data_IF_417432215255
#
_entry.id   IF_417432215255
#
_cell.length_a   1.000
_cell.length_b   1.000
_cell.length_c   1.000
_cell.angle_alpha   90.00
_cell.angle_beta   90.00
_cell.angle_gamma   90.00
#
_symmetry.space_group_name_H-M   'P 1'
#
loop_
_entity.id
_entity.type
_entity.pdbx_description
1 polymer ?
#
# COMPACT_ATOMS: atom_id res chain seq x y z
N UNK A 1 -59.03 -44.27 -18.12
CA UNK A 1 -58.50 -45.44 -17.86
C UNK A 1 -57.08 -44.79 -17.07
N UNK A 2 -57.29 -45.75 -16.23
CA UNK A 2 -55.99 -45.48 -15.16
C UNK A 2 -55.00 -46.51 -15.59
N UNK A 3 -53.71 -45.46 -15.54
CA UNK A 3 -52.54 -45.59 -15.97
C UNK A 3 -51.83 -46.77 -14.40
N UNK A 4 -51.79 -47.46 -14.67
CA UNK A 4 -51.12 -48.61 -13.67
C UNK A 4 -49.75 -48.06 -12.89
N UNK A 5 -49.60 -48.00 -11.91
CA UNK A 5 -48.06 -47.47 -11.67
C UNK A 5 -47.70 -48.97 -10.83
N UNK A 6 -46.36 -49.71 -12.29
CA UNK A 6 -46.19 -50.45 -10.88
C UNK A 6 -44.85 -50.29 -10.20
N UNK A 7 -44.86 -50.61 -9.31
CA UNK A 7 -43.78 -50.29 -8.10
C UNK A 7 -43.04 -51.07 -8.28
N UNK A 8 -41.61 -51.09 -9.02
CA UNK A 8 -40.52 -51.99 -9.15
C UNK A 8 -39.82 -51.54 -7.89
N UNK A 9 -39.70 -53.19 -7.09
CA UNK A 9 -39.35 -53.49 -5.83
C UNK A 9 -37.63 -52.67 -5.63
N UNK A 10 -36.97 -52.18 -4.74
CA UNK A 10 -36.04 -51.99 -3.81
C UNK A 10 -35.27 -53.28 -3.60
N UNK A 11 -34.25 -53.87 -4.50
CA UNK A 11 -33.22 -54.37 -4.47
C UNK A 11 -31.98 -54.02 -3.22
N UNK A 12 -32.24 -54.29 -2.06
CA UNK A 12 -31.36 -53.63 -1.40
C UNK A 12 -29.81 -54.84 -1.57
N UNK A 13 -29.12 -53.24 -2.10
CA UNK A 13 -27.95 -53.65 -2.28
C UNK A 13 -27.21 -54.80 -1.04
N UNK A 14 -26.96 -55.45 -1.18
CA UNK A 14 -25.78 -56.57 -0.36
C UNK A 14 -24.10 -56.17 -0.90
N UNK A 15 -23.75 -55.36 0.74
CA UNK A 15 -22.40 -55.22 0.18
C UNK A 15 -21.57 -56.58 0.53
N UNK A 16 -21.65 -57.28 -0.78
CA UNK A 16 -20.77 -58.44 -1.14
C UNK A 16 -19.26 -57.86 -0.85
N UNK A 17 -18.68 -58.42 0.38
CA UNK A 17 -17.39 -58.12 0.86
C UNK A 17 -16.37 -59.12 -0.24
N UNK A 18 -16.12 -58.10 -1.06
CA UNK A 18 -14.58 -58.57 -2.09
C UNK A 18 -13.43 -59.32 -0.84
N UNK A 19 -13.23 -60.46 -2.29
CA UNK A 19 -11.95 -61.26 -1.84
C UNK A 19 -10.67 -60.84 -1.78
N UNK A 20 -9.51 -61.44 -0.63
CA UNK A 20 -8.15 -60.37 -0.77
C UNK A 20 -7.88 -60.11 -2.76
N UNK A 21 -7.18 -58.63 -2.51
CA UNK A 21 -6.88 -58.58 -3.98
C UNK A 21 -5.77 -58.55 -4.10
N UNK A 22 -5.30 -59.27 -5.22
CA UNK A 22 -4.31 -59.12 -5.63
C UNK A 22 -3.43 -58.62 -6.97
N UNK A 23 -2.13 -58.21 -6.24
CA UNK A 23 -1.87 -56.89 -7.06
C UNK A 23 -0.37 -57.56 -7.87
N UNK A 24 -0.53 -57.29 -9.34
CA UNK A 24 0.44 -57.53 -10.16
C UNK A 24 2.26 -56.81 -9.28
N UNK A 25 3.01 -57.65 -9.44
CA UNK A 25 4.52 -57.29 -8.62
C UNK A 25 4.79 -55.73 -9.10
N UNK A 26 4.56 -55.55 -9.97
CA UNK A 26 4.85 -53.44 -10.98
C UNK A 26 4.16 -52.74 -9.91
N UNK A 27 2.65 -53.31 -9.95
CA UNK A 27 2.09 -52.40 -8.61
C UNK A 27 2.23 -52.49 -7.55
N UNK A 28 2.67 -53.08 -6.72
CA UNK A 28 3.80 -53.73 -5.44
C UNK A 28 4.69 -52.45 -5.72
N UNK A 29 5.45 -52.61 -6.26
CA UNK A 29 6.54 -51.95 -7.12
C UNK A 29 6.64 -49.97 -6.62
N UNK A 30 5.41 -49.70 -6.95
CA UNK A 30 4.75 -48.44 -7.42
C UNK A 30 4.59 -47.86 -6.14
N UNK A 31 3.83 -48.71 -5.86
CA UNK A 31 3.19 -48.30 -3.82
C UNK A 31 4.05 -48.12 -2.88
N UNK A 32 5.47 -49.20 -3.34
CA UNK A 32 6.68 -49.42 -2.54
C UNK A 32 7.72 -47.47 -2.38
N UNK A 33 7.37 -47.59 -3.81
CA UNK A 33 8.01 -46.05 -4.44
C UNK A 33 7.32 -44.57 -3.84
N UNK A 34 5.92 -44.70 -3.53
CA UNK A 34 4.76 -43.78 -3.40
C UNK A 34 4.88 -43.47 -1.57
N UNK A 35 5.01 -44.49 -1.37
CA UNK A 35 4.66 -45.19 0.19
C UNK A 35 6.36 -45.26 0.73
N UNK A 36 6.87 -44.98 0.82
CA UNK A 36 8.10 -45.46 1.65
C UNK A 36 8.07 -45.87 2.89
N UNK A 37 8.64 -47.08 3.34
CA UNK A 37 8.56 -47.92 4.40
C UNK A 37 8.86 -49.68 4.61
N UNK A 38 8.67 -49.60 6.11
CA UNK A 38 8.54 -51.31 6.14
C UNK A 38 7.18 -51.76 6.78
N UNK A 39 6.18 -50.68 5.95
CA UNK A 39 4.53 -51.02 6.31
C UNK A 39 4.26 -52.37 5.69
N UNK A 40 3.33 -53.03 5.80
CA UNK A 40 2.84 -53.64 4.95
C UNK A 40 2.04 -53.34 3.93
N UNK A 41 1.91 -54.05 2.73
CA UNK A 41 1.18 -53.94 1.52
C UNK A 41 -0.28 -53.03 1.73
N UNK A 42 -1.12 -53.27 2.72
CA UNK A 42 -2.31 -53.19 2.96
C UNK A 42 -2.26 -51.55 3.69
N UNK A 43 -1.17 -51.56 4.73
CA UNK A 43 -0.95 -50.49 5.19
C UNK A 43 -1.45 -48.92 4.27
N UNK A 44 0.12 -49.35 3.17
CA UNK A 44 0.55 -48.44 2.55
C UNK A 44 -0.78 -48.42 1.80
N UNK A 45 -1.49 -49.49 0.75
CA UNK A 45 -2.85 -49.01 -0.07
C UNK A 45 -3.70 -48.30 1.06
N UNK A 46 -4.10 -48.60 2.66
CA UNK A 46 -4.88 -47.75 3.12
C UNK A 46 -4.77 -46.11 3.37
N UNK A 47 -2.93 -45.90 3.44
CA UNK A 47 -2.68 -44.95 3.42
C UNK A 47 -2.57 -43.76 1.78
N UNK A 48 -2.43 -44.62 0.94
CA UNK A 48 -2.91 -44.13 -0.16
C UNK A 48 -4.42 -43.74 -0.72
N UNK A 49 -5.11 -44.74 0.05
CA UNK A 49 -6.92 -44.37 -0.42
C UNK A 49 -7.06 -43.16 0.76
N UNK A 50 -6.71 -43.06 2.14
CA UNK A 50 -6.61 -41.70 2.95
C UNK A 50 -6.18 -40.08 2.40
N UNK A 51 -5.20 -40.60 1.88
CA UNK A 51 -4.44 -39.48 1.07
C UNK A 51 -5.50 -38.95 -0.23
N UNK A 52 -5.85 -39.86 -0.96
CA UNK A 52 -6.66 -39.58 -2.22
C UNK A 52 -8.12 -39.32 -1.93
N UNK A 53 -9.10 -39.87 -0.47
CA UNK A 53 -9.84 -38.82 -0.70
C UNK A 53 -9.84 -37.77 0.47
N UNK A 54 -8.83 -37.60 0.87
CA UNK A 54 -7.92 -35.83 1.42
C UNK A 54 -7.73 -35.29 0.14
N UNK A 55 -7.17 -35.22 -0.88
CA UNK A 55 -6.93 -34.42 -1.56
C UNK A 55 -8.28 -34.51 -2.51
N UNK A 56 -9.26 -35.53 -3.14
CA UNK A 56 -10.86 -35.21 -3.33
C UNK A 56 -11.43 -34.24 -2.66
N UNK A 57 -11.78 -34.26 -1.26
CA UNK A 57 -12.32 -33.44 -0.19
C UNK A 57 -11.64 -31.66 -1.04
N UNK A 58 -10.25 -31.57 -0.95
CA UNK A 58 -9.54 -30.26 -0.85
C UNK A 58 -9.45 -29.78 -2.23
N UNK A 59 -9.99 -31.06 -3.26
CA UNK A 59 -10.11 -30.68 -4.85
C UNK A 59 -11.70 -29.91 -4.67
N UNK A 60 -12.86 -30.62 -4.09
CA UNK A 60 -14.01 -30.02 -3.96
C UNK A 60 -13.89 -29.01 -3.03
N UNK A 61 -13.43 -28.77 -2.08
CA UNK A 61 -13.40 -27.44 -1.28
C UNK A 61 -13.07 -26.21 -2.47
N UNK A 62 -12.32 -26.62 -3.23
CA UNK A 62 -11.11 -25.72 -4.19
C UNK A 62 -11.94 -24.92 -5.20
N UNK A 63 -12.65 -26.27 -5.71
CA UNK A 63 -13.86 -26.20 -7.28
C UNK A 63 -15.22 -25.34 -6.30
N UNK A 64 -15.53 -25.67 -5.14
CA UNK A 64 -16.41 -24.89 -4.51
C UNK A 64 -16.14 -23.36 -4.03
N UNK A 65 -15.02 -22.79 -3.86
CA UNK A 65 -14.14 -21.68 -3.58
C UNK A 65 -14.33 -21.40 -4.72
N UNK A 66 -13.57 -21.19 -5.78
CA UNK A 66 -13.52 -20.83 -7.34
C UNK A 66 -15.03 -20.60 -8.11
N UNK A 67 -15.83 -21.52 -7.55
CA UNK A 67 -17.46 -20.87 -8.08
C UNK A 67 -17.91 -19.90 -7.01
N UNK A 68 -17.83 -20.29 -5.98
CA UNK A 68 -18.02 -18.93 -4.71
C UNK A 68 -17.47 -18.07 -4.99
N UNK A 69 -16.27 -17.84 -5.42
CA UNK A 69 -15.26 -16.82 -6.30
C UNK A 69 -15.44 -16.06 -7.68
N UNK A 70 -15.88 -17.27 -8.46
CA UNK A 70 -16.19 -16.60 -9.95
C UNK A 70 -18.29 -16.22 -10.07
N UNK A 71 -18.85 -17.06 -8.93
CA UNK A 71 -20.27 -16.71 -8.75
C UNK A 71 -20.13 -15.01 -7.84
N UNK A 72 -19.05 -14.62 -7.40
CA UNK A 72 -18.82 -13.22 -6.65
C UNK A 72 -19.05 -12.46 -7.41
N UNK A 73 -17.64 -12.85 -8.60
CA UNK A 73 -17.56 -12.06 -9.53
C UNK A 73 -18.56 -11.54 -10.89
N UNK A 74 -19.25 -12.92 -11.15
CA UNK A 74 -20.24 -12.62 -12.26
C UNK A 74 -21.38 -12.48 -11.99
N UNK A 75 -21.54 -12.25 -10.02
CA UNK A 75 -22.99 -11.14 -9.46
C UNK A 75 -22.57 -9.99 -9.98
N UNK A 76 -21.27 -9.71 -9.68
CA UNK A 76 -20.65 -8.33 -10.03
C UNK A 76 -20.75 -7.42 -11.04
N UNK A 77 -20.66 -8.83 -12.07
CA UNK A 77 -20.65 -8.46 -14.08
C UNK A 77 -22.09 -8.51 -14.20
N UNK A 78 -22.82 -9.55 -14.00
CA UNK A 78 -24.03 -9.89 -14.00
C UNK A 78 -25.89 -8.65 -13.48
N UNK A 79 -25.08 -7.94 -12.44
CA UNK A 79 -25.74 -7.03 -11.84
C UNK A 79 -25.27 -5.45 -12.59
N UNK A 80 -24.55 -5.92 -13.60
CA UNK A 80 -24.74 -4.52 -14.17
C UNK A 80 -25.35 -4.83 -16.19
N UNK A 81 -26.50 -5.92 -15.56
CA UNK A 81 -27.82 -6.11 -16.56
C UNK A 81 -28.72 -6.33 -15.62
N UNK A 82 -29.14 -5.27 -14.75
CA UNK A 82 -30.52 -4.75 -14.03
C UNK A 82 -30.64 -4.92 -11.94
N UNK A 83 -30.73 -4.31 -11.80
CA UNK A 83 -30.29 -3.01 -11.37
C UNK A 83 -29.37 -3.57 -10.06
N UNK A 84 -28.05 -3.45 -9.82
CA UNK A 84 -26.98 -3.32 -8.83
C UNK A 84 -26.63 -2.55 -8.69
N UNK A 85 -27.68 -1.35 -8.19
CA UNK A 85 -27.79 0.38 -7.73
C UNK A 85 -26.89 -0.10 -6.45
N UNK A 86 -27.08 -0.55 -5.26
CA UNK A 86 -25.84 -0.84 -4.14
C UNK A 86 -24.56 -0.97 -4.28
N UNK A 87 -24.30 -1.90 -5.19
CA UNK A 87 -22.94 -2.74 -4.99
C UNK A 87 -21.95 -1.91 -6.18
N UNK A 88 -23.09 -1.94 -7.28
CA UNK A 88 -22.01 -0.61 -8.31
C UNK A 88 -21.70 0.92 -7.87
N UNK A 89 -22.79 1.28 -7.08
CA UNK A 89 -23.27 2.58 -6.52
C UNK A 89 -22.07 2.94 -5.48
N UNK A 90 -21.99 2.28 -4.75
CA UNK A 90 -20.73 1.97 -3.50
C UNK A 90 -19.02 1.73 -4.45
N UNK A 91 -19.01 1.26 -5.86
CA UNK A 91 -18.19 0.70 -6.33
C UNK A 91 -17.32 2.24 -7.00
N UNK A 92 -19.04 2.71 -7.51
CA UNK A 92 -18.82 4.10 -8.44
C UNK A 92 -18.59 4.89 -7.52
N UNK A 93 -19.00 5.20 -6.36
CA UNK A 93 -18.80 6.02 -5.17
C UNK A 93 -17.25 6.24 -4.71
N UNK A 94 -16.89 4.84 -4.64
CA UNK A 94 -15.50 4.57 -4.43
C UNK A 94 -13.99 5.18 -5.39
N UNK A 95 -14.85 4.86 -6.73
CA UNK A 95 -13.98 5.40 -7.57
C UNK A 95 -14.02 6.94 -7.46
N UNK A 96 -15.65 7.60 -7.23
CA UNK A 96 -15.39 9.08 -7.78
C UNK A 96 -14.74 9.62 -6.33
N UNK A 97 -14.47 9.01 -5.41
CA UNK A 97 -14.28 9.45 -4.27
C UNK A 97 -12.73 9.72 -4.44
N UNK A 98 -11.95 8.43 -4.76
CA UNK A 98 -10.39 8.15 -5.45
C UNK A 98 -10.42 9.22 -6.50
N UNK A 99 -11.19 9.45 -7.07
CA UNK A 99 -10.82 10.89 -8.10
C UNK A 99 -10.72 11.75 -7.56
N UNK A 100 -11.96 12.25 -6.91
CA UNK A 100 -11.61 13.33 -6.19
C UNK A 100 -10.75 13.87 -4.83
N UNK A 101 -10.04 12.85 -4.39
CA UNK A 101 -8.89 12.65 -3.50
C UNK A 101 -7.33 12.71 -4.64
N UNK A 102 -7.67 12.03 -5.67
CA UNK A 102 -6.73 12.44 -6.62
C UNK A 102 -6.53 13.65 -7.56
N UNK A 103 -7.35 14.70 -7.56
CA UNK A 103 -7.77 16.13 -7.82
C UNK A 103 -7.16 16.73 -6.89
N UNK A 104 -7.47 16.62 -5.43
CA UNK A 104 -6.68 17.50 -4.24
C UNK A 104 -5.90 17.21 -3.80
N UNK A 105 -5.31 15.97 -4.52
CA UNK A 105 -3.75 15.92 -4.12
C UNK A 105 -2.95 16.42 -5.62
N UNK A 106 -3.40 16.52 -6.88
CA UNK A 106 -2.76 17.40 -7.54
C UNK A 106 -2.85 19.27 -7.00
N UNK A 107 -4.09 19.39 -6.92
CA UNK A 107 -4.42 20.67 -6.26
C UNK A 107 -3.22 21.45 -5.42
N UNK A 108 -3.24 20.24 -4.08
CA UNK A 108 -2.01 20.50 -3.53
C UNK A 108 -0.63 20.29 -3.49
N UNK A 109 0.06 19.43 -4.71
CA UNK A 109 1.01 19.30 -5.15
C UNK A 109 1.55 20.39 -5.84
N UNK A 110 0.50 21.30 -6.91
CA UNK A 110 0.44 22.44 -7.38
C UNK A 110 0.63 23.69 -6.40
N UNK A 111 -0.15 23.59 -5.18
CA UNK A 111 -0.12 24.62 -4.40
C UNK A 111 1.43 24.66 -3.22
N UNK A 112 1.93 23.35 -3.25
CA UNK A 112 2.80 23.31 -2.56
C UNK A 112 4.09 23.49 -3.81
N UNK A 113 4.64 23.43 -5.07
CA UNK A 113 5.45 24.12 -6.15
C UNK A 113 5.19 25.41 -5.91
N UNK A 114 3.99 25.93 -6.03
CA UNK A 114 3.74 27.92 -5.00
C UNK A 114 4.71 28.04 -4.54
N UNK A 115 4.00 27.90 -3.58
CA UNK A 115 4.57 27.77 -2.05
C UNK A 115 6.06 27.96 -2.20
N UNK A 116 6.73 26.75 -2.42
CA UNK A 116 8.25 26.30 -2.34
C UNK A 116 8.82 28.04 -3.81
N UNK A 117 8.21 28.01 -4.61
CA UNK A 117 8.69 28.91 -5.33
C UNK A 117 8.73 30.67 -4.48
N UNK A 118 7.41 30.89 -4.01
CA UNK A 118 7.35 32.11 -2.90
C UNK A 118 8.40 32.13 -2.00
N UNK A 119 8.74 31.23 -1.50
CA UNK A 119 9.77 30.99 -0.22
C UNK A 119 10.98 31.52 -0.94
N UNK A 120 11.46 30.91 -2.35
CA UNK A 120 12.88 30.70 -2.56
C UNK A 120 12.82 32.62 -2.84
N UNK A 121 11.81 33.50 -3.56
CA UNK A 121 12.16 34.67 -3.30
C UNK A 121 11.92 35.60 -2.61
N UNK A 122 11.27 34.88 -1.40
CA UNK A 122 11.12 36.12 -0.34
C UNK A 122 12.08 35.72 0.83
N UNK A 123 13.10 34.35 0.31
CA UNK A 123 14.83 34.61 0.94
C UNK A 123 15.67 35.24 -0.07
N UNK A 124 15.87 35.15 -1.22
CA UNK A 124 16.37 36.53 -2.00
C UNK A 124 16.20 37.84 -1.31
N UNK A 125 14.87 38.42 -0.86
CA UNK A 125 14.35 39.43 -0.88
C UNK A 125 15.07 39.19 0.72
N UNK A 126 14.49 38.95 1.53
CA UNK A 126 15.57 38.81 3.06
C UNK A 126 17.27 38.81 2.91
N UNK A 127 17.45 37.99 2.23
CA UNK A 127 19.29 37.78 1.97
C UNK A 127 19.84 39.40 1.47
N UNK A 128 19.26 40.31 0.47
CA UNK A 128 19.09 41.60 -0.13
C UNK A 128 18.86 42.14 1.43
N UNK A 129 17.79 42.41 1.83
CA UNK A 129 17.75 43.34 3.17
C UNK A 129 18.45 43.08 3.97
N UNK A 130 19.08 42.07 4.50
CA UNK A 130 20.54 41.52 5.52
C UNK A 130 21.66 42.38 4.89
N UNK A 131 21.97 41.83 3.83
CA UNK A 131 23.25 42.60 2.93
C UNK A 131 23.27 44.59 3.34
N UNK A 132 21.66 45.08 2.98
CA UNK A 132 21.92 46.42 3.32
C UNK A 132 21.98 46.83 4.46
N UNK A 133 21.32 46.54 5.11
CA UNK A 133 21.73 46.51 6.63
C UNK A 133 22.81 46.32 7.72
N UNK A 134 23.14 45.43 6.83
CA UNK A 134 24.86 45.31 7.25
C UNK A 134 25.60 46.16 6.70
N UNK A 135 25.34 46.71 5.37
CA UNK A 135 26.12 48.11 4.49
C UNK A 135 25.79 49.18 5.73
N UNK A 136 24.80 49.24 6.20
CA UNK A 136 24.13 50.91 6.70
C UNK A 136 25.10 50.72 8.04
N UNK A 137 24.91 49.37 8.77
CA UNK A 137 25.50 49.46 10.04
C UNK A 137 26.84 49.94 10.30
N UNK A 138 27.81 49.12 8.88
CA UNK A 138 29.14 49.68 8.64
C UNK A 138 29.44 50.88 8.53
N UNK A 139 28.41 51.74 7.61
CA UNK A 139 28.67 53.18 7.34
C UNK A 139 28.15 53.79 8.80
N UNK A 140 27.36 53.34 9.52
CA UNK A 140 26.84 54.26 10.59
C UNK A 140 28.10 54.67 11.55
N UNK A 141 29.29 52.99 11.49
CA UNK A 141 30.01 53.17 12.78
C UNK A 141 31.40 54.21 11.80
N UNK A 142 31.28 53.96 10.70
CA UNK A 142 32.35 54.62 10.03
C UNK A 142 32.27 56.02 10.46
N UNK A 143 31.17 56.78 10.13
CA UNK A 143 30.44 58.22 10.85
C UNK A 143 30.80 58.62 12.08
N UNK A 144 30.18 57.47 12.96
CA UNK A 144 30.16 57.57 14.78
C UNK A 144 31.86 57.70 14.78
N UNK A 145 32.70 57.06 14.37
CA UNK A 145 34.60 57.16 14.34
C UNK A 145 34.96 58.86 13.91
N UNK A 146 34.23 58.88 12.71
CA UNK A 146 34.54 60.33 12.10
C UNK A 146 34.28 61.27 13.11
N UNK A 147 32.52 61.56 13.69
CA UNK A 147 32.51 61.97 14.30
C UNK A 147 33.33 62.38 15.64
N UNK A 148 33.55 61.39 16.60
CA UNK A 148 34.27 61.39 17.59
C UNK A 148 35.99 62.08 17.45
N UNK A 149 36.44 61.71 15.93
CA UNK A 149 37.68 62.09 15.54
C UNK A 149 37.70 63.52 15.85
N UNK A 150 36.53 64.00 14.53
CA UNK A 150 36.00 65.83 14.66
C UNK A 150 36.12 66.75 15.68
N UNK A 151 35.23 65.77 17.17
CA UNK A 151 35.15 66.52 17.96
C UNK A 151 36.56 66.48 18.70
N UNK A 152 37.45 65.36 18.80
CA UNK A 152 38.56 65.50 19.47
C UNK A 152 39.49 66.41 18.82
N UNK A 153 39.37 67.02 17.67
CA UNK A 153 40.33 67.73 17.22
C UNK A 153 40.08 69.41 17.19
N UNK A 154 38.37 69.60 17.54
CA UNK A 154 38.18 70.47 18.18
C UNK A 154 38.36 71.12 19.32
N UNK A 155 38.17 69.64 20.52
CA UNK A 155 38.42 70.16 21.62
C UNK A 155 40.63 70.61 21.87
N UNK A 156 41.08 69.48 21.02
CA UNK A 156 42.16 70.05 21.03
C UNK A 156 42.81 71.40 20.32
N UNK A 157 41.80 71.75 19.63
CA UNK A 157 42.14 73.28 19.05
C UNK A 157 41.68 74.22 19.86
N UNK A 158 40.59 73.71 20.67
CA UNK A 158 40.40 74.90 21.61
C UNK A 158 41.53 74.81 22.66
N UNK A 159 41.86 74.29 23.01
CA UNK A 159 42.92 73.68 24.38
C UNK A 159 44.29 74.44 23.44
N UNK A 160 44.43 74.60 22.65
CA UNK A 160 45.79 75.77 21.88
C UNK A 160 45.79 76.29 21.54
N UNK A 161 44.29 76.98 21.91
CA UNK A 161 44.50 78.29 21.26
C UNK A 161 44.05 78.92 23.20
N UNK A 162 43.30 78.23 24.12
CA UNK A 162 43.60 78.82 25.27
C UNK A 162 45.43 79.33 26.22
N UNK A 163 45.80 78.11 25.66
CA UNK A 163 47.75 78.42 26.18
C UNK A 163 48.02 79.27 25.08
N UNK A 164 47.90 79.62 23.79
CA UNK A 164 48.09 80.66 23.44
C UNK A 164 48.26 82.14 23.79
N UNK A 165 47.02 82.35 24.14
CA UNK A 165 46.30 83.23 24.77
C UNK A 165 46.75 83.89 26.33
N UNK A 166 47.32 83.00 26.74
CA UNK A 166 47.99 82.72 28.05
C UNK A 166 49.54 83.44 27.82
N UNK A 167 50.19 83.38 27.33
CA UNK A 167 51.64 83.82 27.03
C UNK A 167 51.30 85.24 26.17
#
# INVERSE_FOLDING_TARGET
MNFNFSQEPYLSSEVRRSGPYLFKRETIRLVDRVVPGAASLDEKIQKLIDTNKKMRKDYEELEQTIYTQRHARNARDSANVMPNQGVDDVNKDAAKQLAEMKLKMQDLERENTNQQGNVIRMEGQMKRYKTNADAAEKELDELKTHMRQIKKEIADKIVLRSVRISY
#
